data_IF_373644731833
#
_entry.id   IF_373644731833
#
_cell.length_a   1.000
_cell.length_b   1.000
_cell.length_c   1.000
_cell.angle_alpha   90.00
_cell.angle_beta   90.00
_cell.angle_gamma   90.00
#
_symmetry.space_group_name_H-M   'P 1'
#
loop_
_entity.id
_entity.type
_entity.pdbx_description
1 polymer ?
#
# COMPACT_ATOMS: atom_id res chain seq x y z
N UNK A 1 -14.76 5.43 -10.54
CA UNK A 1 -13.98 6.32 -9.93
C UNK A 1 -12.74 6.07 -11.16
N UNK A 2 -11.75 7.32 -11.26
CA UNK A 2 -10.74 7.49 -12.62
C UNK A 2 -9.64 6.69 -12.07
N UNK A 3 -9.41 5.72 -13.24
CA UNK A 3 -8.69 4.60 -13.56
C UNK A 3 -7.39 4.80 -14.52
N UNK A 4 -6.31 4.26 -14.24
CA UNK A 4 -5.03 4.64 -14.91
C UNK A 4 -4.40 3.12 -15.14
N UNK A 5 -3.80 2.57 -16.07
CA UNK A 5 -3.11 1.52 -16.20
C UNK A 5 -1.83 1.83 -15.99
N UNK A 6 -1.04 0.89 -15.45
CA UNK A 6 0.45 1.27 -15.29
C UNK A 6 1.00 -0.29 -15.51
N UNK A 7 2.46 -0.47 -16.31
CA UNK A 7 2.80 -1.66 -16.21
C UNK A 7 3.89 -1.89 -14.96
N UNK A 8 3.56 -3.27 -14.95
CA UNK A 8 4.60 -3.63 -13.46
C UNK A 8 6.13 -3.23 -13.78
N UNK A 9 6.40 -2.84 -14.60
CA UNK A 9 8.08 -2.53 -14.88
C UNK A 9 7.92 -0.71 -14.55
N UNK A 10 6.90 0.10 -14.50
CA UNK A 10 6.36 1.31 -14.32
C UNK A 10 6.33 1.33 -13.04
N UNK A 11 5.30 0.38 -12.28
CA UNK A 11 5.33 0.52 -10.53
C UNK A 11 6.72 0.04 -10.27
N UNK A 12 7.64 -0.84 -10.44
CA UNK A 12 8.53 -1.42 -9.86
C UNK A 12 9.67 0.07 -9.95
N UNK A 13 9.56 0.79 -11.05
CA UNK A 13 10.59 1.99 -11.33
C UNK A 13 10.05 3.51 -10.31
N UNK A 14 8.80 2.72 -10.11
CA UNK A 14 8.36 4.12 -9.16
C UNK A 14 8.59 3.75 -7.17
N UNK A 15 9.03 2.26 -7.15
CA UNK A 15 9.17 1.95 -5.88
C UNK A 15 7.72 0.71 -5.16
N UNK A 16 6.94 0.66 -6.55
CA UNK A 16 5.60 0.15 -6.04
C UNK A 16 5.63 -1.87 -6.31
N UNK A 17 4.86 -2.22 -5.68
CA UNK A 17 4.88 -1.94 -4.11
C UNK A 17 6.28 -2.07 -3.19
N UNK A 18 6.38 -1.69 -2.34
CA UNK A 18 7.57 -0.77 -1.32
C UNK A 18 7.90 -2.28 -0.54
N UNK A 19 9.30 -2.35 -0.38
CA UNK A 19 10.25 -3.48 0.08
C UNK A 19 9.28 -3.97 1.61
N UNK A 20 9.17 -2.78 1.86
CA UNK A 20 8.52 -3.01 3.63
C UNK A 20 7.56 -1.55 3.54
N UNK A 21 6.14 -1.50 4.08
CA UNK A 21 5.77 -0.79 5.03
C UNK A 21 6.81 0.56 5.81
N UNK A 22 7.57 0.80 6.14
CA UNK A 22 8.48 1.58 6.15
C UNK A 22 9.45 2.51 5.20
N UNK A 23 9.53 1.91 4.70
CA UNK A 23 9.90 2.69 3.46
C UNK A 23 9.20 3.33 2.84
N UNK A 24 8.67 3.94 2.89
CA UNK A 24 7.56 5.12 2.87
C UNK A 24 8.21 5.82 2.96
N UNK A 25 8.77 6.55 4.27
CA UNK A 25 8.67 6.78 5.28
C UNK A 25 10.39 7.71 4.25
N UNK A 26 10.88 7.24 3.27
CA UNK A 26 12.16 7.36 3.03
C UNK A 26 12.44 7.92 1.31
N UNK A 27 10.73 7.76 1.20
CA UNK A 27 10.63 7.83 -0.53
C UNK A 27 9.79 9.69 -0.96
N UNK A 28 10.53 9.76 -2.09
CA UNK A 28 9.91 10.94 -2.33
C UNK A 28 8.47 11.00 -3.61
N UNK A 29 8.57 9.61 -3.79
CA UNK A 29 7.40 9.18 -5.01
C UNK A 29 6.15 8.40 -3.95
N UNK A 30 6.84 7.30 -2.80
CA UNK A 30 5.34 6.75 -2.35
C UNK A 30 5.15 7.91 -1.43
N UNK A 31 4.00 8.03 -0.82
CA UNK A 31 3.42 8.56 0.41
C UNK A 31 2.89 8.20 1.72
N UNK A 32 1.89 6.64 1.03
CA UNK A 32 1.53 5.79 2.26
C UNK A 32 1.58 4.63 2.02
N UNK A 33 1.92 3.84 2.95
CA UNK A 33 1.41 1.84 2.53
C UNK A 33 0.24 1.46 3.65
N UNK A 34 -0.98 1.58 3.35
CA UNK A 34 -2.05 1.16 4.25
C UNK A 34 -2.42 -0.04 4.37
N UNK A 35 -2.49 -0.74 5.30
CA UNK A 35 -2.91 -2.04 6.10
C UNK A 35 -4.69 -1.92 5.50
N UNK A 36 -4.41 -2.91 4.14
CA UNK A 36 -6.44 -3.02 4.01
C UNK A 36 -6.85 -4.11 4.74
N UNK A 37 -6.45 -5.23 4.57
CA UNK A 37 -7.28 -6.50 5.54
C UNK A 37 -5.92 -7.71 5.29
N UNK A 38 -6.85 -8.32 6.35
CA UNK A 38 -5.57 -9.77 6.10
C UNK A 38 -6.28 -10.61 5.81
N UNK A 39 -5.25 -11.54 4.75
CA UNK A 39 -6.05 -12.24 3.93
C UNK A 39 -5.66 -14.48 4.93
N UNK A 40 -6.02 -15.03 3.76
CA UNK A 40 -5.46 -16.72 5.50
C UNK A 40 -4.18 -16.64 5.36
N UNK A 41 -3.20 -16.51 4.71
CA UNK A 41 -1.69 -16.54 4.23
C UNK A 41 -1.09 -15.33 3.94
N UNK A 42 -1.79 -13.93 4.12
CA UNK A 42 -0.88 -12.87 3.12
C UNK A 42 -2.09 -11.83 3.97
N UNK A 43 -1.13 -10.37 3.89
CA UNK A 43 -2.13 -9.24 4.10
C UNK A 43 -2.39 -8.47 2.49
N UNK A 44 -3.45 -7.71 2.38
CA UNK A 44 -3.84 -7.08 0.89
C UNK A 44 -3.14 -5.82 1.60
N UNK A 45 -2.30 -4.79 1.38
CA UNK A 45 -1.93 -3.72 1.14
C UNK A 45 -2.63 -2.94 0.12
N UNK A 46 -2.69 -1.58 0.29
CA UNK A 46 -2.60 -0.16 -0.62
C UNK A 46 -1.62 0.74 -0.55
N UNK A 47 -0.61 0.99 -1.87
CA UNK A 47 0.38 1.78 -1.82
C UNK A 47 -0.26 3.12 -2.28
N UNK A 48 -0.09 4.32 -1.73
CA UNK A 48 -0.33 5.60 -2.31
C UNK A 48 0.77 6.18 -3.25
N UNK A 49 1.11 6.41 -4.25
CA UNK A 49 2.25 6.99 -4.79
C UNK A 49 2.04 8.47 -5.53
N UNK A 50 2.56 9.39 -5.75
CA UNK A 50 2.69 10.51 -7.01
C UNK A 50 3.11 9.97 -8.08
N UNK A 51 2.33 10.06 -9.09
CA UNK A 51 2.76 10.18 -10.17
C UNK A 51 3.96 11.36 -11.23
N UNK A 52 5.32 10.79 -11.23
CA UNK A 52 6.11 12.17 -12.00
C UNK A 52 5.67 12.84 -13.05
N UNK A 53 4.95 12.08 -14.14
CA UNK A 53 4.83 12.41 -15.21
C UNK A 53 3.15 13.67 -15.32
N UNK A 54 2.54 13.61 -14.57
CA UNK A 54 1.41 13.92 -14.75
C UNK A 54 0.58 14.84 -12.93
N UNK A 55 1.82 14.67 -11.94
CA UNK A 55 1.78 15.00 -10.83
C UNK A 55 0.37 14.99 -10.20
N UNK A 56 -0.27 13.42 -10.71
CA UNK A 56 -1.63 12.85 -9.61
C UNK A 56 -1.17 12.45 -8.79
N UNK A 57 -2.16 11.96 -7.80
CA UNK A 57 -2.18 10.54 -6.86
C UNK A 57 -2.60 9.86 -7.52
N UNK A 58 -1.99 8.51 -7.24
CA UNK A 58 -3.18 6.95 -7.32
C UNK A 58 -2.83 6.15 -6.28
N UNK A 59 -3.62 4.84 -6.74
CA UNK A 59 -3.87 3.78 -5.23
C UNK A 59 -3.23 2.87 -6.07
N UNK A 60 -2.76 1.83 -5.92
CA UNK A 60 -2.61 0.05 -5.97
C UNK A 60 -2.63 -0.49 -4.82
N UNK A 61 -3.86 -1.73 -4.71
CA UNK A 61 -3.49 -2.52 -3.91
C UNK A 61 -2.58 -3.52 -4.09
N UNK A 62 -1.98 -4.15 -3.45
CA UNK A 62 -0.94 -5.74 -3.62
C UNK A 62 -1.00 -6.62 -2.26
N UNK A 63 -0.87 -7.88 -2.76
CA UNK A 63 -0.52 -8.51 -1.59
C UNK A 63 0.67 -8.90 -1.38
N UNK A 64 1.16 -8.66 -0.02
CA UNK A 64 2.36 -8.97 0.91
C UNK A 64 2.15 -9.85 2.27
N UNK A 65 3.37 -10.60 2.32
CA UNK A 65 3.37 -11.56 3.39
C UNK A 65 2.91 -11.06 4.98
N UNK A 66 2.56 -11.71 5.76
CA UNK A 66 2.13 -11.50 6.92
C UNK A 66 3.18 -11.38 7.88
N UNK A 67 3.96 -9.92 8.50
CA UNK A 67 4.98 -9.71 9.19
C UNK A 67 4.30 -10.29 11.10
N UNK A 68 4.79 -11.45 10.80
CA UNK A 68 4.40 -12.33 11.95
C UNK A 68 5.68 -12.73 13.08
N UNK A 69 6.58 -12.11 12.58
CA UNK A 69 8.13 -11.76 13.75
C UNK A 69 8.77 -13.20 12.97
N UNK A 70 9.28 -13.59 14.18
CA UNK A 70 10.19 -15.41 13.58
C UNK A 70 9.68 -16.22 13.31
N UNK A 71 8.28 -16.42 13.11
CA UNK A 71 7.69 -17.49 12.67
C UNK A 71 7.78 -17.51 11.30
N UNK A 72 8.41 -18.40 10.42
CA UNK A 72 8.10 -18.63 9.11
C UNK A 72 7.02 -18.61 8.44
N UNK A 73 6.14 -17.40 7.73
CA UNK A 73 5.30 -17.31 7.01
C UNK A 73 5.32 -17.51 5.69
N UNK A 74 5.00 -18.50 4.98
CA UNK A 74 5.31 -18.58 3.50
C UNK A 74 5.23 -17.43 2.89
N UNK A 75 6.27 -17.04 1.63
CA UNK A 75 6.29 -15.99 0.82
C UNK A 75 4.91 -15.48 0.41
N UNK A 76 5.19 -14.14 0.25
CA UNK A 76 4.19 -13.81 -0.26
C UNK A 76 3.61 -14.20 -1.78
N UNK A 77 2.59 -13.54 -2.35
CA UNK A 77 2.03 -14.34 -3.47
C UNK A 77 3.18 -13.51 -4.61
N UNK A 78 3.21 -14.67 -5.89
CA UNK A 78 4.05 -14.61 -6.87
C UNK A 78 3.30 -12.84 -7.37
N UNK A 79 4.19 -12.22 -8.10
CA UNK A 79 3.64 -10.91 -8.74
C UNK A 79 3.12 -9.87 -8.00
N UNK A 80 2.62 -10.27 -6.05
CA UNK A 80 2.01 -9.08 -5.67
C UNK A 80 0.73 -9.09 -5.17
N UNK A 81 0.48 -10.62 -6.73
CA UNK A 81 -1.25 -10.99 -6.47
C UNK A 81 -1.81 -9.53 -7.73
N UNK A 82 -0.76 -9.22 -8.50
CA UNK A 82 -1.27 -8.75 -9.30
C UNK A 82 -1.80 -10.20 -11.14
N UNK A 83 -2.52 -10.20 -11.73
CA UNK A 83 -2.64 -10.65 -12.96
C UNK A 83 -2.11 -9.45 -14.22
N UNK A 84 -1.48 -10.18 -15.04
CA UNK A 84 -1.23 -9.66 -16.38
C UNK A 84 0.33 -8.70 -16.23
N UNK A 85 0.27 -8.16 -17.10
CA UNK A 85 1.10 -7.10 -17.38
C UNK A 85 0.93 -5.74 -17.25
N UNK A 86 0.07 -5.02 -16.81
CA UNK A 86 -0.75 -3.71 -16.68
C UNK A 86 -1.60 -4.27 -15.25
N UNK A 87 -1.24 -3.02 -14.33
CA UNK A 87 -2.15 -3.03 -13.07
C UNK A 87 -2.61 -2.01 -12.99
N UNK A 88 -4.43 -1.86 -12.66
CA UNK A 88 -5.33 -1.05 -12.86
C UNK A 88 -4.95 0.28 -11.40
N UNK A 89 -4.59 1.34 -11.21
CA UNK A 89 -4.16 2.49 -10.32
C UNK A 89 -5.22 3.10 -10.15
N UNK A 90 -6.14 3.27 -9.05
CA UNK A 90 -7.39 4.31 -8.53
C UNK A 90 -6.74 5.86 -8.60
N UNK A 91 -7.00 6.65 -9.13
CA UNK A 91 -6.72 8.25 -9.08
C UNK A 91 -7.41 8.60 -7.53
N UNK A 92 -6.83 9.23 -6.68
CA UNK A 92 -7.01 9.44 -5.53
C UNK A 92 -6.81 10.91 -5.01
N UNK A 93 -7.14 11.72 -3.90
CA UNK A 93 -6.57 12.99 -3.73
C UNK A 93 -7.20 12.27 -1.99
N UNK A 94 -5.73 13.54 -1.33
CA UNK A 94 -5.76 14.04 0.14
C UNK A 94 -6.86 14.25 0.76
N UNK A 95 -7.82 14.16 1.91
CA UNK A 95 -9.01 14.77 2.53
C UNK A 95 -8.72 13.95 4.31
N UNK A 96 -8.72 15.75 4.45
CA UNK A 96 -9.00 15.41 5.98
C UNK A 96 -10.05 14.36 6.31
N UNK A 97 -10.67 13.75 7.27
CA UNK A 97 -11.23 12.84 7.88
C UNK A 97 -11.56 13.07 9.37
N UNK A 98 -12.54 13.25 9.99
CA UNK A 98 -12.99 12.90 11.43
C UNK A 98 -13.15 11.53 11.86
N UNK A 99 -12.89 10.73 12.81
CA UNK A 99 -13.27 9.40 12.94
C UNK A 99 -13.23 9.87 14.62
N UNK A 100 -14.16 9.00 14.93
CA UNK A 100 -14.62 8.74 16.40
C UNK A 100 -13.56 7.46 16.98
N UNK A 101 -12.66 7.86 17.83
CA UNK A 101 -12.38 6.45 18.68
C UNK A 101 -12.40 6.13 19.81
N UNK A 102 -12.08 4.99 20.36
CA UNK A 102 -11.99 4.92 21.89
C UNK A 102 -10.64 4.35 21.99
N UNK A 103 -10.44 5.52 22.81
CA UNK A 103 -9.06 5.66 23.81
C UNK A 103 -9.28 4.86 25.11
N UNK A 104 -7.78 4.66 25.73
CA UNK A 104 -7.49 4.13 27.37
C UNK A 104 -8.12 5.52 28.06
N UNK A 105 -8.51 4.67 29.25
CA UNK A 105 -8.84 5.99 29.94
C UNK A 105 -7.36 6.67 30.58
N UNK A 106 -7.12 7.84 31.22
CA UNK A 106 -6.50 8.45 31.80
C UNK A 106 -6.81 7.99 33.34
N UNK A 107 -6.63 6.69 34.07
CA UNK A 107 -6.74 7.35 35.76
C UNK A 107 -5.73 8.12 36.06
N UNK A 108 -6.40 9.15 37.07
CA UNK A 108 -5.35 9.78 37.74
C UNK A 108 -4.49 8.90 38.97
N UNK A 109 -2.98 9.06 38.93
CA UNK A 109 -2.32 7.90 39.60
C UNK A 109 -2.74 8.37 41.15
#
# INVERSE_FOLDING_TARGET
>A
MPTRQFTREQLAALGVPPDSPEDVQYSDTLLVDEHVTNLKYSQQRRVIFAAPDNGRTYAVEYEAPIDAGDYEVGGGPDNHGWWGNTVDAVEVEERTVTVTLWTPVDEPQ
#
